data_IF_758560961890
#
_entry.id   IF_758560961890
#
_cell.length_a   1.000
_cell.length_b   1.000
_cell.length_c   1.000
_cell.angle_alpha   90.00
_cell.angle_beta   90.00
_cell.angle_gamma   90.00
#
_symmetry.space_group_name_H-M   'P 1'
#
loop_
_entity.id
_entity.type
_entity.pdbx_description
1 polymer ?
#
# COMPACT_ATOMS: atom_id res chain seq x y z
N UNK A 1 -9.12 -36.85 24.86
CA UNK A 1 -8.31 -37.80 25.42
C UNK A 1 -8.76 -38.63 23.47
N UNK A 2 -7.94 -38.41 22.83
CA UNK A 2 -8.14 -39.04 21.29
C UNK A 2 -8.74 -38.17 20.28
N UNK A 3 -8.54 -37.59 18.88
CA UNK A 3 -7.38 -37.55 18.04
C UNK A 3 -8.18 -38.76 16.64
N UNK A 4 -8.00 -38.56 15.52
CA UNK A 4 -7.84 -39.39 14.17
C UNK A 4 -9.68 -39.13 13.65
N UNK A 5 -9.83 -38.66 12.73
CA UNK A 5 -9.22 -38.39 11.54
C UNK A 5 -10.09 -37.37 10.46
N UNK A 6 -9.59 -37.03 9.22
CA UNK A 6 -9.85 -37.17 7.73
C UNK A 6 -10.75 -36.56 6.79
N UNK A 7 -9.99 -35.73 5.92
CA UNK A 7 -10.52 -35.80 4.33
C UNK A 7 -10.40 -34.06 4.16
N UNK A 8 -9.64 -33.41 4.01
CA UNK A 8 -9.87 -32.80 3.12
C UNK A 8 -8.34 -32.05 2.29
N UNK A 9 -7.96 -32.75 1.13
CA UNK A 9 -6.79 -32.88 0.54
C UNK A 9 -6.80 -31.33 -0.61
N UNK A 10 -6.30 -30.78 -0.12
CA UNK A 10 -5.35 -29.69 -1.19
C UNK A 10 -3.23 -30.28 -1.37
N UNK A 11 -3.31 -31.05 -2.10
CA UNK A 11 -2.08 -31.04 -2.06
C UNK A 11 -1.48 -30.11 -3.63
N UNK A 12 -0.55 -29.49 -2.63
CA UNK A 12 0.07 -27.96 -3.47
C UNK A 12 1.41 -28.53 -3.55
N UNK A 13 1.26 -29.53 -4.99
CA UNK A 13 2.24 -30.73 -5.13
C UNK A 13 3.86 -29.33 -5.53
N UNK A 14 4.73 -29.77 -4.06
CA UNK A 14 5.93 -29.37 -4.57
C UNK A 14 6.62 -29.65 -5.26
N UNK A 15 6.63 -29.14 -6.68
CA UNK A 15 7.43 -29.34 -7.72
C UNK A 15 8.94 -28.59 -7.61
N UNK A 16 9.70 -29.73 -6.59
CA UNK A 16 11.22 -29.47 -6.79
C UNK A 16 11.26 -30.25 -8.74
N UNK A 17 11.92 -28.96 -9.47
CA UNK A 17 12.32 -29.51 -10.67
C UNK A 17 13.16 -28.28 -10.79
N UNK A 18 14.18 -28.24 -10.41
CA UNK A 18 15.44 -28.12 -10.31
C UNK A 18 16.14 -29.32 -11.06
N UNK A 19 16.60 -28.55 -12.54
CA UNK A 19 17.72 -28.99 -13.71
C UNK A 19 16.93 -29.86 -14.36
N UNK A 20 15.85 -29.30 -15.77
CA UNK A 20 15.74 -29.62 -17.00
C UNK A 20 16.09 -28.87 -18.03
N UNK A 21 17.58 -28.98 -18.40
CA UNK A 21 18.11 -28.88 -19.66
C UNK A 21 17.35 -27.77 -20.69
N UNK A 22 18.24 -26.50 -20.64
CA UNK A 22 18.07 -25.90 -21.42
C UNK A 22 19.17 -26.14 -22.61
N UNK A 23 18.46 -27.23 -23.39
CA UNK A 23 18.72 -27.66 -25.02
C UNK A 23 17.93 -26.90 -25.71
N UNK A 24 18.16 -25.85 -26.12
CA UNK A 24 18.12 -25.68 -27.79
C UNK A 24 16.94 -24.92 -28.39
N UNK A 25 16.91 -23.41 -28.27
CA UNK A 25 16.57 -22.68 -29.56
C UNK A 25 16.44 -21.46 -29.36
N UNK A 26 17.44 -20.53 -29.90
CA UNK A 26 17.18 -19.07 -30.08
C UNK A 26 16.43 -17.89 -29.18
N UNK A 27 17.22 -17.68 -28.64
CA UNK A 27 16.16 -16.44 -27.59
C UNK A 27 17.10 -16.83 -26.52
N UNK A 28 18.12 -15.55 -25.72
CA UNK A 28 18.20 -15.31 -24.50
C UNK A 28 16.96 -15.92 -23.61
N UNK A 29 17.32 -16.93 -22.21
CA UNK A 29 16.69 -16.82 -21.61
C UNK A 29 16.53 -15.75 -20.53
N UNK A 30 16.50 -14.79 -21.08
CA UNK A 30 16.20 -13.18 -20.12
C UNK A 30 15.81 -13.44 -19.00
N UNK A 31 15.98 -14.01 -17.62
CA UNK A 31 15.23 -14.13 -16.58
C UNK A 31 14.37 -13.27 -16.54
N UNK A 32 12.91 -13.79 -16.67
CA UNK A 32 11.80 -12.56 -16.58
C UNK A 32 12.01 -11.09 -15.33
N UNK A 33 12.64 -10.24 -15.91
CA UNK A 33 13.13 -9.03 -14.68
C UNK A 33 11.80 -8.82 -13.80
N UNK A 34 11.92 -9.59 -13.08
CA UNK A 34 10.93 -9.66 -11.46
C UNK A 34 11.36 -8.15 -11.53
N UNK A 35 10.16 -7.22 -11.30
CA UNK A 35 10.15 -6.05 -11.25
C UNK A 35 10.32 -6.44 -9.60
N UNK A 36 10.74 -6.63 -9.15
CA UNK A 36 11.06 -6.36 -7.75
C UNK A 36 11.57 -4.98 -7.02
N UNK A 37 10.60 -4.09 -7.39
CA UNK A 37 10.15 -3.24 -6.89
C UNK A 37 9.83 -3.37 -5.20
N UNK A 38 10.80 -2.94 -4.47
CA UNK A 38 11.14 -3.51 -2.98
C UNK A 38 9.74 -3.12 -2.35
N UNK A 39 8.70 -3.11 -2.07
CA UNK A 39 7.35 -2.52 -1.52
C UNK A 39 8.04 -1.66 -0.48
N UNK A 40 8.08 -0.17 -0.57
CA UNK A 40 8.79 0.46 1.18
C UNK A 40 8.04 -0.33 2.22
N UNK A 41 8.94 -0.58 3.01
CA UNK A 41 8.23 -0.94 4.38
C UNK A 41 7.37 0.38 4.53
N UNK A 42 5.92 0.10 5.50
CA UNK A 42 4.88 0.89 5.71
C UNK A 42 4.11 0.93 4.63
N UNK A 43 3.72 0.35 3.33
CA UNK A 43 3.09 0.13 2.44
C UNK A 43 1.82 0.06 2.40
N UNK A 44 2.15 -1.68 3.58
CA UNK A 44 0.63 -2.01 4.01
C UNK A 44 -0.26 -0.96 5.37
N UNK A 45 0.60 -0.05 5.97
CA UNK A 45 0.04 0.49 6.60
C UNK A 45 -0.79 1.65 5.83
N UNK A 46 0.02 2.38 4.97
CA UNK A 46 -0.11 3.33 3.56
C UNK A 46 -1.86 2.68 3.41
N UNK A 47 -1.95 1.62 2.44
CA UNK A 47 -3.10 1.31 2.87
C UNK A 47 -4.25 1.10 3.54
N UNK A 48 -3.95 0.35 4.62
CA UNK A 48 -4.98 0.52 5.71
C UNK A 48 -5.63 1.97 6.19
N UNK A 49 -4.35 3.16 6.46
CA UNK A 49 -4.94 4.65 6.76
C UNK A 49 -5.95 4.45 5.69
N UNK A 50 -5.63 4.52 4.15
CA UNK A 50 -6.95 4.74 3.08
C UNK A 50 -7.93 4.51 2.97
N UNK A 51 -7.84 2.92 3.80
CA UNK A 51 -8.97 2.68 3.72
C UNK A 51 -10.08 2.39 4.75
N UNK A 52 -8.95 2.99 6.34
CA UNK A 52 -10.24 3.72 7.05
C UNK A 52 -10.15 5.25 7.13
N UNK A 53 -9.69 6.30 5.99
CA UNK A 53 -10.62 6.92 5.80
C UNK A 53 -11.65 6.90 4.62
N UNK A 54 -11.34 5.95 4.06
CA UNK A 54 -12.54 5.59 2.79
C UNK A 54 -13.86 5.34 3.71
N UNK A 55 -14.02 4.64 4.88
CA UNK A 55 -14.93 4.28 5.87
C UNK A 55 -14.98 5.22 6.84
N UNK A 56 -14.78 6.52 6.66
CA UNK A 56 -14.78 7.59 8.11
C UNK A 56 -14.45 7.03 9.14
N UNK A 57 -13.58 5.73 9.50
CA UNK A 57 -13.35 5.44 10.91
C UNK A 57 -11.98 5.85 11.14
N UNK A 58 -11.91 7.07 12.20
CA UNK A 58 -10.86 7.84 12.76
C UNK A 58 -10.40 6.78 13.67
N UNK A 59 -10.96 6.03 13.84
CA UNK A 59 -10.21 5.48 15.19
C UNK A 59 -9.47 4.38 14.89
N UNK A 60 -9.70 3.41 13.69
CA UNK A 60 -8.86 2.68 12.53
C UNK A 60 -7.72 3.58 12.17
N UNK A 61 -7.82 4.51 12.12
CA UNK A 61 -6.63 5.82 11.41
C UNK A 61 -5.79 5.96 12.42
N UNK A 62 -6.06 6.35 13.65
CA UNK A 62 -5.56 6.81 15.03
C UNK A 62 -4.31 5.33 15.40
N UNK A 63 -5.28 4.25 14.99
CA UNK A 63 -4.70 2.99 15.77
C UNK A 63 -3.55 2.87 14.51
N UNK A 64 -3.36 2.76 13.47
CA UNK A 64 -2.48 2.38 12.78
C UNK A 64 -1.34 3.35 12.62
N UNK A 65 -1.91 4.69 12.29
CA UNK A 65 -0.98 5.81 13.06
C UNK A 65 -0.18 5.76 14.29
N UNK A 66 -0.54 5.11 15.25
CA UNK A 66 -0.13 5.04 16.00
C UNK A 66 0.83 3.90 16.59
N UNK A 67 0.49 2.83 15.75
CA UNK A 67 0.97 1.57 16.19
C UNK A 67 2.14 1.10 14.74
N UNK A 68 2.20 1.85 13.72
CA UNK A 68 3.02 1.63 12.87
C UNK A 68 4.55 1.65 13.25
N UNK A 69 4.86 0.32 12.45
CA UNK A 69 6.04 -0.72 12.74
C UNK A 69 7.25 0.53 12.39
N UNK A 70 6.99 1.83 11.57
CA UNK A 70 7.93 2.84 11.38
C UNK A 70 7.26 4.12 11.62
N UNK A 71 7.52 5.11 12.51
CA UNK A 71 6.40 6.46 12.79
C UNK A 71 6.55 7.14 11.78
N UNK A 72 7.83 7.45 10.87
CA UNK A 72 7.97 7.70 9.35
C UNK A 72 7.20 7.46 8.28
N UNK A 73 6.45 6.30 8.49
CA UNK A 73 5.76 5.66 7.35
C UNK A 73 4.16 6.37 8.07
N UNK A 74 3.90 6.77 9.36
CA UNK A 74 2.57 7.16 9.69
C UNK A 74 2.49 8.82 8.80
N UNK A 75 3.56 9.46 9.54
CA UNK A 75 3.84 10.66 8.83
C UNK A 75 3.97 11.44 7.35
N UNK A 76 4.47 10.11 6.59
CA UNK A 76 4.97 10.16 4.92
C UNK A 76 3.12 9.76 4.38
N UNK A 77 2.62 9.01 4.67
CA UNK A 77 1.60 8.25 4.33
C UNK A 77 0.17 9.46 4.95
N UNK A 78 0.05 10.35 5.90
CA UNK A 78 -0.11 11.73 5.45
C UNK A 78 0.05 12.53 5.50
N UNK A 79 1.09 12.56 5.27
CA UNK A 79 1.73 14.10 4.02
C UNK A 79 1.13 13.69 2.32
N UNK A 80 1.31 12.71 2.21
CA UNK A 80 0.69 11.72 1.05
C UNK A 80 -0.72 12.35 0.84
N UNK A 81 -1.50 11.97 1.36
CA UNK A 81 -3.27 12.30 1.53
C UNK A 81 -3.50 13.43 1.57
N UNK A 82 -2.68 14.10 2.49
CA UNK A 82 -2.71 16.03 2.53
C UNK A 82 -2.61 15.98 1.00
N UNK A 83 -1.72 15.87 0.75
CA UNK A 83 -1.34 16.40 -1.03
C UNK A 83 -1.96 16.40 -1.58
N UNK A 84 -2.10 14.97 -2.03
CA UNK A 84 -3.79 14.95 -2.84
C UNK A 84 -5.27 15.42 -2.57
N UNK A 85 -5.40 15.54 -0.88
CA UNK A 85 -6.29 16.19 -1.04
C UNK A 85 -6.72 17.94 -1.47
N UNK A 86 -5.35 18.66 -1.27
CA UNK A 86 -5.07 19.60 -1.48
C UNK A 86 -4.81 20.08 -3.26
N UNK A 87 -4.70 18.71 -4.11
CA UNK A 87 -4.59 19.07 -5.31
C UNK A 87 -5.84 18.71 -5.97
N UNK A 88 -6.46 17.95 -5.24
CA UNK A 88 -8.26 17.72 -5.32
C UNK A 88 -9.25 19.13 -5.74
N UNK A 89 -8.62 19.62 -4.19
CA UNK A 89 -8.85 20.89 -4.16
C UNK A 89 -8.92 21.76 -5.07
N UNK A 90 -8.24 22.04 -4.86
CA UNK A 90 -7.08 23.19 -5.87
C UNK A 90 -8.08 23.15 -7.66
N UNK A 91 -8.25 21.83 -8.03
CA UNK A 91 -8.58 21.71 -9.18
C UNK A 91 -10.24 21.78 -9.26
N UNK A 92 -10.04 22.01 -8.59
CA UNK A 92 -12.13 21.50 -7.82
C UNK A 92 -12.34 23.33 -8.25
N UNK A 93 -11.24 24.18 -7.13
CA UNK A 93 -12.08 25.34 -7.30
C UNK A 93 -11.15 26.64 -8.41
N UNK A 94 -9.97 25.34 -9.01
CA UNK A 94 -9.11 26.48 -10.19
C UNK A 94 -8.44 27.25 -9.95
N UNK A 95 -7.81 26.87 -8.31
CA UNK A 95 -6.62 27.73 -8.27
C UNK A 95 -5.44 26.96 -7.80
N UNK A 96 -4.53 27.44 -7.50
CA UNK A 96 -2.70 26.95 -6.86
C UNK A 96 -2.97 26.10 -5.60
N UNK A 97 -2.49 24.91 -5.61
CA UNK A 97 -2.72 24.42 -4.57
C UNK A 97 -1.73 24.60 -3.14
N UNK A 98 -1.09 25.69 -3.74
CA UNK A 98 0.06 26.83 -2.70
C UNK A 98 -1.37 27.36 -2.13
N UNK A 99 -2.09 28.12 -2.79
CA UNK A 99 -3.20 28.83 -2.19
C UNK A 99 -4.22 27.90 -1.64
N UNK A 100 -4.70 26.97 -2.04
CA UNK A 100 -5.36 25.98 -0.86
C UNK A 100 -4.34 25.85 0.70
N UNK A 101 -3.40 25.43 0.31
CA UNK A 101 -2.78 25.33 1.24
C UNK A 101 -2.28 26.40 2.46
N UNK A 102 -2.04 27.55 1.29
CA UNK A 102 -2.64 28.62 2.53
C UNK A 102 -3.58 29.01 3.30
N UNK A 103 -4.13 28.98 2.66
CA UNK A 103 -5.81 29.28 3.27
C UNK A 103 -6.09 27.38 4.60
N UNK A 104 -5.73 25.94 4.23
CA UNK A 104 -5.61 25.77 5.60
C UNK A 104 -4.60 25.90 6.62
N UNK A 105 -3.76 26.35 6.29
CA UNK A 105 -2.74 26.86 7.42
C UNK A 105 -3.39 27.70 8.36
N UNK A 106 -4.33 28.74 7.54
CA UNK A 106 -4.88 29.60 8.42
C UNK A 106 -6.39 30.01 9.09
N UNK A 107 -7.12 28.86 8.81
CA UNK A 107 -8.25 28.36 9.08
C UNK A 107 -8.39 27.13 9.49
N UNK A 108 -7.35 26.36 9.58
CA UNK A 108 -7.59 24.56 10.15
C UNK A 108 -8.69 24.07 9.25
N UNK A 109 -9.08 24.76 8.18
CA UNK A 109 -10.36 23.95 7.32
C UNK A 109 -9.89 23.54 6.15
N UNK A 110 -10.31 22.23 4.98
CA UNK A 110 -10.26 21.75 3.72
C UNK A 110 -11.10 22.30 3.00
N UNK A 111 -10.86 23.40 2.42
CA UNK A 111 -12.26 23.98 1.35
C UNK A 111 -12.51 22.34 0.23
N UNK A 112 -13.20 22.02 1.19
CA UNK A 112 -14.48 20.87 0.21
C UNK A 112 -15.45 21.15 -0.30
#
# INVERSE_FOLDING_TARGET
MTVVDSRLSLAISSADDDARGCDGCCGSCEPAVRDDREVPAGFDEAIAMAEAAALHNPTRWNEIRTHATDSATGEYCSSMLLGVLLQSAAHRLGVPAADVWSYVRRTGELPL
#
